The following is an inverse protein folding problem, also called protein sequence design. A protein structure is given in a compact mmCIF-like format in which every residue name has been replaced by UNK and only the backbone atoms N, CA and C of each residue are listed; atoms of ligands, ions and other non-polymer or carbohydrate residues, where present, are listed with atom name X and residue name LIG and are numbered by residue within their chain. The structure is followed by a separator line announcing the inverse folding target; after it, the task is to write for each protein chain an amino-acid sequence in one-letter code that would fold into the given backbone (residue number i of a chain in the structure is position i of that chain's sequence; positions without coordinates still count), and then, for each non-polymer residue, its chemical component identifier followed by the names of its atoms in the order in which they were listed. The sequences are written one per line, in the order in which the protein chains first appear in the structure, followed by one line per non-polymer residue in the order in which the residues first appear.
data_IF_407562918899
#
_entry.id   IF_407562918899
#
_cell.length_a   1.000
_cell.length_b   1.000
_cell.length_c   1.000
_cell.angle_alpha   90.00
_cell.angle_beta   90.00
_cell.angle_gamma   90.00
#
_symmetry.space_group_name_H-M   'P 1'
#
loop_
_entity.id
_entity.type
_entity.pdbx_description
1 polymer ?
#
# COMPACT_ATOMS: atom_id res chain seq x y z
N UNK A 1 -2.35 -3.11 -29.49
CA UNK A 1 -2.73 -2.46 -31.15
C UNK A 1 -1.79 -1.91 -31.68
N UNK A 2 -1.06 -0.70 -31.29
CA UNK A 2 -0.01 -0.11 -32.42
C UNK A 2 1.11 -0.86 -32.95
N UNK A 3 1.66 -2.21 -31.81
CA UNK A 3 2.74 -2.91 -32.20
C UNK A 3 2.34 -4.46 -32.91
N UNK A 4 0.79 -4.66 -32.76
CA UNK A 4 0.30 -5.62 -33.56
C UNK A 4 -0.26 -5.39 -34.80
N UNK A 5 -0.27 -4.08 -34.90
CA UNK A 5 -1.54 -3.32 -36.44
C UNK A 5 -2.54 -3.50 -36.18
N UNK A 6 -2.98 -3.49 -35.19
CA UNK A 6 -4.68 -3.36 -34.36
C UNK A 6 -4.87 -2.27 -34.10
N UNK A 7 -6.28 -1.49 -35.27
CA UNK A 7 -6.59 -0.44 -34.49
C UNK A 7 -6.57 -0.04 -33.30
N UNK A 8 -6.63 1.36 -32.49
CA UNK A 8 -6.87 1.60 -31.42
C UNK A 8 -8.44 1.73 -30.99
N UNK A 9 -8.64 0.98 -30.21
CA UNK A 9 -10.08 1.77 -29.61
C UNK A 9 -10.81 2.45 -29.63
N UNK A 10 -12.03 3.05 -30.28
CA UNK A 10 -12.52 4.23 -30.18
C UNK A 10 -12.71 4.94 -28.93
N UNK A 11 -13.08 3.97 -27.91
CA UNK A 11 -13.62 4.80 -26.49
C UNK A 11 -12.33 5.26 -26.24
N UNK A 12 -11.06 4.45 -26.11
CA UNK A 12 -9.39 5.35 -26.07
C UNK A 12 -9.58 6.77 -26.67
N UNK A 13 -10.01 6.88 -27.71
CA UNK A 13 -10.06 8.22 -27.70
C UNK A 13 -11.02 9.09 -27.80
N UNK A 14 -12.27 8.76 -27.45
CA UNK A 14 -13.55 9.19 -26.20
C UNK A 14 -12.70 9.87 -25.15
N UNK A 15 -12.58 9.07 -24.23
CA UNK A 15 -11.97 9.61 -23.27
C UNK A 15 -10.64 10.57 -23.37
N UNK A 16 -9.44 10.11 -24.06
CA UNK A 16 -9.02 11.58 -24.57
C UNK A 16 -9.42 12.45 -24.89
N UNK A 17 -10.47 12.47 -25.97
CA UNK A 17 -10.99 14.19 -26.24
C UNK A 17 -11.68 14.47 -24.86
N UNK A 18 -12.58 14.23 -24.16
CA UNK A 18 -12.84 14.03 -22.86
C UNK A 18 -11.95 15.08 -21.96
N UNK A 19 -10.92 14.63 -21.62
CA UNK A 19 -9.86 15.07 -21.05
C UNK A 19 -8.99 16.37 -21.87
N UNK A 20 -9.57 16.64 -23.45
CA UNK A 20 -8.84 17.91 -23.93
C UNK A 20 -8.74 18.96 -23.21
N UNK A 21 -7.24 19.64 -23.07
CA UNK A 21 -7.55 21.34 -22.14
C UNK A 21 -8.16 22.38 -23.50
N UNK A 22 -8.86 23.66 -23.00
CA UNK A 22 -9.52 24.11 -23.45
C UNK A 22 -8.27 24.71 -24.31
N UNK A 23 -8.97 25.03 -26.15
CA UNK A 23 -7.79 26.01 -27.21
C UNK A 23 -6.57 25.07 -27.56
N UNK A 24 -7.00 23.66 -27.23
CA UNK A 24 -6.22 22.99 -28.17
C UNK A 24 -6.45 21.69 -29.05
N UNK A 25 -6.16 21.73 -30.34
CA UNK A 25 -6.43 21.04 -31.58
C UNK A 25 -5.64 19.83 -31.61
N UNK A 26 -6.44 18.56 -31.66
CA UNK A 26 -6.04 17.42 -32.77
C UNK A 26 -5.85 17.81 -34.04
N UNK A 27 -4.73 17.40 -34.58
CA UNK A 27 -4.34 17.31 -36.03
C UNK A 27 -4.68 15.98 -36.45
N UNK A 28 -4.95 16.34 -37.67
CA UNK A 28 -4.79 14.68 -38.50
C UNK A 28 -3.26 13.87 -38.71
N UNK A 29 -2.10 14.32 -38.34
CA UNK A 29 -0.96 14.51 -38.96
C UNK A 29 -0.73 13.40 -37.76
N UNK A 30 -1.71 13.42 -36.63
CA UNK A 30 -1.35 12.09 -35.56
C UNK A 30 -1.40 11.21 -35.86
N UNK A 31 -0.14 10.32 -36.22
CA UNK A 31 -0.33 8.32 -35.67
C UNK A 31 0.25 8.29 -34.29
N UNK A 32 -0.63 6.95 -34.36
CA UNK A 32 -0.94 6.21 -33.07
C UNK A 32 0.78 5.57 -33.06
N UNK A 33 1.40 5.65 -33.58
CA UNK A 33 3.26 5.61 -32.82
C UNK A 33 3.39 6.44 -32.34
N UNK A 34 3.40 7.62 -32.65
CA UNK A 34 3.89 8.64 -31.94
C UNK A 34 3.47 9.10 -30.65
N UNK A 35 2.00 9.17 -30.34
CA UNK A 35 1.42 8.84 -29.29
C UNK A 35 1.97 7.63 -27.99
N UNK A 36 2.34 6.60 -28.84
CA UNK A 36 2.92 5.35 -28.20
C UNK A 36 3.77 5.52 -27.59
N UNK A 37 5.29 6.33 -28.51
CA UNK A 37 6.24 7.35 -28.13
C UNK A 37 6.32 7.93 -26.72
N UNK A 38 5.36 8.49 -26.68
CA UNK A 38 4.63 9.64 -25.62
C UNK A 38 4.58 9.37 -24.22
N UNK A 39 3.64 8.09 -24.53
CA UNK A 39 2.89 7.36 -23.28
C UNK A 39 4.36 6.56 -22.80
N UNK A 40 5.26 6.00 -23.68
CA UNK A 40 6.09 4.93 -23.27
C UNK A 40 7.32 5.79 -22.77
N UNK A 41 7.55 6.99 -22.76
CA UNK A 41 8.64 8.09 -22.49
C UNK A 41 7.77 8.56 -21.11
N UNK A 42 6.66 8.99 -20.78
CA UNK A 42 6.07 9.05 -19.69
C UNK A 42 6.26 8.22 -18.42
N UNK A 43 5.54 6.86 -19.10
CA UNK A 43 5.83 5.57 -18.52
C UNK A 43 7.64 5.19 -17.52
N UNK A 44 8.13 5.71 -18.73
CA UNK A 44 9.96 5.22 -18.09
C UNK A 44 9.95 6.62 -17.41
N UNK A 45 9.34 7.84 -17.10
CA UNK A 45 9.85 8.58 -16.21
C UNK A 45 8.89 8.36 -14.96
N UNK A 46 7.63 7.59 -15.12
CA UNK A 46 7.92 7.12 -14.16
C UNK A 46 8.51 6.00 -13.50
N UNK A 47 8.58 5.26 -14.32
CA UNK A 47 10.03 4.09 -13.47
C UNK A 47 10.90 4.66 -12.91
N UNK A 48 11.77 5.40 -13.74
CA UNK A 48 12.80 6.33 -12.95
C UNK A 48 12.14 7.40 -11.73
N UNK A 49 11.52 7.82 -11.93
CA UNK A 49 10.68 8.17 -10.26
C UNK A 49 10.81 7.23 -9.07
N UNK A 50 9.86 5.97 -9.44
CA UNK A 50 10.14 5.46 -8.38
C UNK A 50 11.14 4.68 -7.75
N UNK A 51 12.56 4.21 -8.76
CA UNK A 51 13.52 3.94 -8.72
C UNK A 51 14.48 4.69 -7.63
N UNK A 52 14.13 5.71 -8.19
CA UNK A 52 15.04 7.21 -7.43
C UNK A 52 13.84 7.25 -6.26
N UNK A 53 13.25 7.12 -5.60
CA UNK A 53 12.53 7.69 -4.19
C UNK A 53 12.75 6.04 -3.48
N UNK A 54 12.76 4.73 -4.21
CA UNK A 54 13.14 3.83 -3.36
C UNK A 54 15.11 3.54 -3.03
N UNK A 55 15.68 4.09 -3.75
CA UNK A 55 17.42 4.85 -3.24
C UNK A 55 17.17 5.74 -2.49
N UNK A 56 16.82 6.98 -2.26
CA UNK A 56 16.10 8.05 -1.46
C UNK A 56 15.95 7.30 0.03
N UNK A 57 14.61 6.23 -0.37
CA UNK A 57 14.90 5.75 1.03
C UNK A 57 15.36 4.89 1.62
N UNK A 58 15.88 4.04 0.93
CA UNK A 58 17.06 2.90 1.59
C UNK A 58 18.11 4.01 1.64
N UNK A 59 18.47 4.58 1.24
CA UNK A 59 19.73 5.65 2.07
C UNK A 59 19.32 5.97 3.62
N UNK A 60 17.65 6.63 3.45
CA UNK A 60 17.42 7.28 5.00
C UNK A 60 17.36 5.51 6.04
N UNK A 61 17.89 4.54 5.66
CA UNK A 61 17.56 3.58 6.09
C UNK A 61 16.40 2.75 6.73
N UNK A 62 15.48 2.92 5.91
CA UNK A 62 13.88 2.04 5.43
C UNK A 62 14.16 1.03 4.56
N UNK A 63 13.12 0.12 5.24
CA UNK A 63 13.68 -1.38 4.74
C UNK A 63 12.61 -1.28 2.80
N UNK A 64 12.99 -1.92 2.74
CA UNK A 64 12.14 -2.36 1.32
C UNK A 64 10.96 -1.89 0.92
N UNK A 65 9.95 -2.85 1.61
CA UNK A 65 8.59 -2.85 1.85
C UNK A 65 8.26 -1.31 2.15
N UNK A 66 9.04 -0.77 3.10
CA UNK A 66 8.51 1.25 3.85
C UNK A 66 8.67 1.66 2.45
N UNK A 67 9.97 1.52 1.96
CA UNK A 67 9.88 2.41 0.44
C UNK A 67 9.36 2.05 -0.34
N UNK A 68 8.53 0.93 -0.93
CA UNK A 68 7.63 1.07 -1.92
C UNK A 68 6.39 1.35 -1.47
N UNK A 69 5.95 0.82 -0.09
CA UNK A 69 4.53 1.58 0.78
C UNK A 69 4.72 3.12 0.58
N UNK A 70 5.70 3.91 0.62
CA UNK A 70 5.75 5.11 0.58
C UNK A 70 5.64 5.77 -0.99
N UNK A 71 6.14 5.28 -1.91
CA UNK A 71 5.80 5.01 -3.36
C UNK A 71 4.66 5.43 -3.82
N UNK A 72 3.69 4.11 -2.86
CA UNK A 72 2.69 4.12 -3.32
C UNK A 72 1.28 5.48 -2.65
N UNK A 73 2.10 5.81 -1.26
CA UNK A 73 1.50 7.25 -0.92
C UNK A 73 1.27 8.29 -1.68
N UNK A 74 2.82 8.57 -2.33
CA UNK A 74 3.34 9.41 -3.16
C UNK A 74 3.03 9.56 -4.53
N UNK A 75 2.71 8.63 -5.56
CA UNK A 75 2.26 7.85 -6.48
C UNK A 75 1.23 9.12 -7.18
N UNK A 76 -0.12 9.47 -6.81
CA UNK A 76 -0.12 11.07 -7.72
C UNK A 76 0.31 11.29 -7.52
N UNK A 77 1.10 12.27 -6.89
CA UNK A 77 1.82 13.23 -6.75
C UNK A 77 3.16 13.08 -7.72
N UNK A 78 3.99 12.00 -8.06
CA UNK A 78 4.85 11.19 -8.77
C UNK A 78 4.01 11.78 -10.29
N UNK A 79 2.76 10.88 -10.57
CA UNK A 79 2.58 11.21 -11.92
C UNK A 79 1.89 12.10 -12.43
N UNK A 80 1.46 13.19 -11.50
CA UNK A 80 1.56 14.62 -11.85
C UNK A 80 2.64 15.56 -12.15
N UNK A 81 3.81 14.91 -11.20
CA UNK A 81 4.53 16.04 -10.98
C UNK A 81 5.61 15.74 -12.43
N UNK A 82 5.44 14.48 -12.80
CA UNK A 82 5.96 13.88 -14.10
C UNK A 82 5.44 14.35 -15.36
N UNK A 83 3.96 14.50 -15.22
CA UNK A 83 3.37 15.43 -16.47
C UNK A 83 3.52 16.55 -16.86
N UNK A 84 3.58 17.68 -15.15
CA UNK A 84 4.18 18.78 -15.21
C UNK A 84 5.67 19.20 -15.56
N UNK A 85 6.40 18.18 -15.35
CA UNK A 85 7.64 18.59 -15.78
C UNK A 85 7.95 18.27 -17.65
N UNK A 86 6.94 17.35 -17.95
CA UNK A 86 7.07 16.94 -19.15
C UNK A 86 6.22 18.25 -20.26
N UNK A 87 5.08 18.77 -19.26
CA UNK A 87 4.50 20.09 -20.47
C UNK A 87 5.62 21.31 -20.17
N UNK A 88 6.15 21.47 -19.35
CA UNK A 88 7.59 22.23 -19.10
C UNK A 88 8.58 22.18 -20.08
N UNK A 89 8.90 20.60 -20.13
CA UNK A 89 9.67 20.74 -21.56
C UNK A 89 9.11 20.82 -22.73
N UNK A 90 8.07 20.67 -23.32
CA UNK A 90 7.43 20.73 -24.36
C UNK A 90 7.12 21.98 -24.45
N UNK A 91 7.11 22.64 -23.67
CA UNK A 91 6.54 24.67 -23.79
C UNK A 91 8.17 25.27 -23.95
N UNK A 92 9.01 24.97 -24.13
CA UNK A 92 10.39 25.07 -23.73
C UNK A 92 11.01 25.04 -24.90
N UNK A 93 10.89 23.38 -25.49
CA UNK A 93 10.88 23.36 -26.68
C UNK A 93 10.36 23.69 -27.92
N UNK A 94 8.86 23.80 -27.62
CA UNK A 94 8.13 25.06 -28.63
C UNK A 94 8.77 26.57 -28.75
N UNK A 95 9.58 27.17 -27.22
CA UNK A 95 9.92 28.63 -27.61
C UNK A 95 10.98 28.57 -28.20
N UNK A 96 11.76 27.46 -27.92
CA UNK A 96 13.29 27.36 -28.75
C UNK A 96 12.94 27.25 -30.34
N UNK A 97 11.50 26.24 -30.75
CA UNK A 97 11.46 26.10 -32.14
C UNK A 97 11.14 27.45 -32.79
N UNK A 98 10.16 28.30 -31.93
CA UNK A 98 9.76 29.61 -32.59
C UNK A 98 10.52 30.43 -33.04
N UNK A 99 12.07 30.62 -31.90
CA UNK A 99 12.68 31.75 -31.83
C UNK A 99 13.65 31.13 -33.19
N UNK A 100 13.52 29.52 -34.13
CA UNK A 100 14.20 29.17 -35.09
C UNK A 100 13.26 29.36 -36.02
N UNK A 101 12.06 30.28 -35.93
CA UNK A 101 11.54 30.48 -37.31
C UNK A 101 10.96 28.95 -37.77
N UNK A 102 10.87 27.84 -37.25
CA UNK A 102 10.48 26.77 -37.50
C UNK A 102 8.76 27.00 -36.84
N UNK A 103 7.68 26.71 -37.96
CA UNK A 103 6.45 26.51 -37.25
C UNK A 103 5.78 25.24 -37.09
N UNK A 104 6.43 24.34 -36.18
CA UNK A 104 5.98 23.46 -35.20
C UNK A 104 4.71 23.60 -34.57
N UNK A 105 3.71 23.01 -34.43
CA UNK A 105 2.35 23.34 -33.70
C UNK A 105 2.35 22.56 -32.54
N UNK A 106 1.79 22.94 -31.36
CA UNK A 106 1.57 22.40 -30.14
C UNK A 106 0.59 21.11 -30.31
N UNK A 107 0.85 19.84 -30.50
CA UNK A 107 0.14 18.79 -30.78
C UNK A 107 -0.19 17.73 -29.26
N UNK A 108 -1.19 17.61 -28.97
CA UNK A 108 -1.66 16.64 -28.47
C UNK A 108 -2.51 15.46 -28.80
N UNK A 109 -2.38 14.28 -28.21
CA UNK A 109 -2.72 12.75 -28.33
C UNK A 109 -3.51 12.99 -27.68
N UNK A 110 -4.85 11.97 -28.40
CA UNK A 110 -6.20 11.59 -27.45
C UNK A 110 -5.86 10.89 -27.05
N UNK A 111 -5.30 9.58 -27.48
CA UNK A 111 -4.78 8.21 -26.93
C UNK A 111 -4.00 8.33 -26.18
N UNK A 112 -2.54 9.59 -25.49
CA UNK A 112 -1.91 9.73 -24.99
C UNK A 112 -2.60 10.16 -23.39
N UNK A 113 -3.22 10.93 -23.96
CA UNK A 113 -3.87 11.63 -22.46
C UNK A 113 -5.01 10.69 -22.00
N UNK A 114 -5.94 9.85 -22.70
CA UNK A 114 -6.01 8.68 -22.29
C UNK A 114 -5.66 7.66 -21.13
N UNK A 115 -4.67 7.27 -22.24
CA UNK A 115 -3.72 6.57 -21.22
C UNK A 115 -3.45 7.45 -19.29
N UNK A 116 -2.54 8.24 -19.92
CA UNK A 116 -1.93 9.53 -18.79
C UNK A 116 -3.36 9.28 -17.69
N UNK A 117 -4.56 9.83 -18.35
CA UNK A 117 -5.90 9.95 -17.38
C UNK A 117 -6.24 8.38 -16.62
N UNK A 118 -5.92 7.36 -17.30
CA UNK A 118 -6.13 6.02 -16.36
C UNK A 118 -5.15 5.75 -15.36
N UNK A 119 -3.96 6.34 -15.93
CA UNK A 119 -3.11 5.94 -14.79
C UNK A 119 -2.80 7.14 -13.53
N UNK A 120 -3.19 8.22 -14.02
CA UNK A 120 -3.83 9.29 -12.72
C UNK A 120 -5.19 8.54 -12.28
N UNK A 121 -6.40 8.57 -12.56
CA UNK A 121 -7.05 7.57 -11.98
C UNK A 121 -6.72 6.12 -11.10
N UNK A 122 -6.25 5.48 -11.13
CA UNK A 122 -5.18 4.49 -10.55
C UNK A 122 -4.68 4.87 -9.43
N UNK A 123 -3.88 5.80 -9.71
CA UNK A 123 -2.40 6.11 -8.81
C UNK A 123 -3.64 6.73 -7.65
N UNK A 124 -4.85 8.02 -7.88
CA UNK A 124 -5.26 8.18 -6.98
C UNK A 124 -6.34 7.02 -5.95
N UNK A 125 -7.14 6.13 -6.81
CA UNK A 125 -7.36 4.97 -6.01
C UNK A 125 -6.17 4.50 -5.28
N UNK A 126 -5.03 4.46 -5.65
CA UNK A 126 -3.77 3.25 -4.60
C UNK A 126 -3.81 4.66 -3.88
N UNK A 127 -3.71 5.62 -3.89
CA UNK A 127 -3.09 6.84 -2.91
C UNK A 127 -4.54 6.51 -1.76
N UNK A 128 -5.67 6.31 -2.16
CA UNK A 128 -7.02 6.52 -1.52
C UNK A 128 -6.30 5.05 -0.37
N UNK A 129 -6.54 3.91 -1.37
CA UNK A 129 -6.30 2.85 -0.48
C UNK A 129 -5.42 2.74 0.15
N UNK A 130 -4.49 2.96 -0.03
CA UNK A 130 -2.92 3.14 1.15
C UNK A 130 -3.54 4.20 2.16
N UNK A 131 -4.40 5.25 2.38
CA UNK A 131 -4.15 6.39 3.73
C UNK A 131 -5.46 5.25 4.23
N UNK A 132 -6.14 4.79 3.82
CA UNK A 132 -7.82 4.17 4.64
C UNK A 132 -6.75 2.29 5.14
N UNK A 133 -5.77 1.87 4.38
CA UNK A 133 -6.02 0.83 5.27
C UNK A 133 -4.82 0.66 6.48
N UNK A 134 -4.05 2.41 6.20
CA UNK A 134 -2.99 2.39 6.79
C UNK A 134 -1.62 1.91 6.38
N UNK A 135 -0.52 2.22 6.75
CA UNK A 135 0.99 1.32 7.00
C UNK A 135 0.74 -0.07 7.22
N UNK A 136 1.47 -1.15 6.74
CA UNK A 136 1.43 -2.21 7.73
C UNK A 136 2.58 -2.00 8.75
N UNK A 137 2.38 -2.10 10.09
CA UNK A 137 2.98 -1.54 11.28
C UNK A 137 4.29 -2.56 10.84
N UNK A 138 5.55 -2.44 11.43
CA UNK A 138 6.12 -2.93 11.55
C UNK A 138 5.56 -4.29 12.64
N UNK A 139 5.99 -5.57 12.34
CA UNK A 139 5.45 -6.58 13.26
C UNK A 139 5.86 -6.51 14.72
N UNK A 140 5.02 -6.40 15.49
CA UNK A 140 5.17 -6.20 16.97
C UNK A 140 5.22 -7.55 17.64
N UNK A 141 6.73 -7.89 17.77
CA UNK A 141 7.07 -8.78 18.75
C UNK A 141 7.01 -9.37 19.95
N UNK A 142 5.91 -10.16 20.54
CA UNK A 142 6.25 -10.27 21.98
C UNK A 142 6.18 -11.24 22.11
N UNK A 143 7.27 -10.81 23.37
CA UNK A 143 8.03 -12.69 23.70
C UNK A 143 7.03 -12.51 25.34
N UNK A 144 6.15 -13.77 25.19
CA UNK A 144 5.48 -14.29 26.97
C UNK A 144 6.38 -15.29 27.39
N UNK A 145 6.73 -14.84 28.26
CA UNK A 145 7.65 -16.22 28.95
C UNK A 145 8.65 -16.44 27.75
N UNK A 146 8.68 -17.89 27.49
CA UNK A 146 9.77 -18.35 26.50
C UNK A 146 8.94 -18.66 25.04
N UNK A 147 8.04 -18.35 24.75
CA UNK A 147 7.10 -18.17 23.76
C UNK A 147 7.48 -16.60 22.83
N UNK A 148 7.33 -16.35 21.69
CA UNK A 148 7.46 -15.44 20.42
C UNK A 148 5.90 -15.49 19.87
N UNK A 149 5.39 -14.38 19.80
CA UNK A 149 4.19 -14.27 19.64
C UNK A 149 4.83 -12.95 18.23
N UNK A 150 4.34 -12.59 16.75
CA UNK A 150 4.33 -11.27 15.93
C UNK A 150 2.85 -11.49 16.27
N UNK A 151 2.07 -10.10 16.38
CA UNK A 151 1.37 -9.56 16.41
C UNK A 151 0.96 -9.28 14.56
N UNK A 152 -0.38 -10.03 14.29
CA UNK A 152 -0.49 -9.79 13.00
C UNK A 152 -0.23 -11.20 12.17
N UNK A 153 0.40 -12.11 12.86
CA UNK A 153 1.16 -13.58 12.12
C UNK A 153 1.06 -14.66 12.41
N UNK A 154 1.40 -14.63 13.83
CA UNK A 154 1.05 -16.15 15.06
C UNK A 154 -0.28 -16.24 15.13
N UNK A 155 -0.29 -17.56 14.76
CA UNK A 155 -1.45 -18.29 14.76
C UNK A 155 -1.19 -18.61 16.59
N UNK A 156 -2.83 -18.85 16.63
CA UNK A 156 -3.02 -19.53 18.22
C UNK A 156 -2.54 -20.72 18.44
N UNK A 157 -2.67 -21.46 17.90
CA UNK A 157 -2.04 -23.47 17.96
C UNK A 157 -0.94 -23.21 18.00
N UNK A 158 0.42 -21.89 17.96
CA UNK A 158 1.42 -22.00 18.19
C UNK A 158 1.69 -21.02 19.51
N UNK A 159 1.04 -21.00 20.52
CA UNK A 159 0.52 -20.97 21.66
C UNK A 159 -0.04 -22.04 22.66
N UNK A 160 -0.80 -22.54 22.14
CA UNK A 160 -1.17 -23.93 22.51
C UNK A 160 0.18 -25.02 22.45
N UNK A 161 1.02 -24.87 21.20
CA UNK A 161 1.78 -25.92 21.38
C UNK A 161 2.80 -25.53 22.22
N UNK A 162 3.02 -24.13 22.59
CA UNK A 162 3.91 -23.83 23.95
C UNK A 162 2.98 -23.90 25.30
N UNK A 163 2.01 -24.68 25.12
CA UNK A 163 1.88 -24.95 27.16
C UNK A 163 0.50 -24.19 27.28
N UNK A 164 0.59 -23.28 26.53
CA UNK A 164 -0.62 -21.97 27.19
C UNK A 164 -2.31 -22.51 26.56
N UNK A 165 -2.65 -21.91 27.62
CA UNK A 165 -4.35 -22.26 27.06
C UNK A 165 -5.20 -20.95 27.08
N UNK A 166 -6.63 -20.81 26.68
CA UNK A 166 -7.27 -19.50 26.28
C UNK A 166 -8.26 -20.20 27.14
N UNK A 167 -8.62 -18.83 28.41
CA UNK A 167 -9.65 -19.18 29.45
C UNK A 167 -11.17 -18.88 28.27
N UNK A 168 -11.84 -20.53 29.31
CA UNK A 168 -13.10 -21.38 28.58
C UNK A 168 -13.13 -21.41 27.62
N UNK A 169 -12.41 -21.46 26.66
CA UNK A 169 -12.09 -21.85 24.91
C UNK A 169 -10.86 -23.37 24.64
N UNK A 170 -11.13 -24.02 23.87
CA UNK A 170 -10.52 -25.15 23.20
C UNK A 170 -10.09 -25.24 22.08
N UNK A 171 -9.36 -25.27 21.52
CA UNK A 171 -8.71 -25.70 20.21
C UNK A 171 -10.32 -25.18 18.74
N UNK A 172 -10.43 -26.13 19.35
CA UNK A 172 -11.67 -26.60 18.29
C UNK A 172 -13.15 -25.35 18.64
N UNK A 173 -13.23 -24.63 19.29
CA UNK A 173 -13.95 -23.18 19.68
C UNK A 173 -13.98 -22.65 18.16
N UNK A 174 -15.34 -22.49 18.34
CA UNK A 174 -15.46 -21.41 16.70
C UNK A 174 -15.40 -19.59 17.22
N UNK A 175 -14.29 -19.31 16.69
CA UNK A 175 -14.23 -17.64 16.74
C UNK A 175 -14.94 -16.87 15.57
N UNK A 176 -15.55 -16.07 16.14
CA UNK A 176 -16.35 -15.36 15.51
C UNK A 176 -15.84 -14.03 15.38
N UNK A 177 -15.59 -13.54 13.58
CA UNK A 177 -14.83 -11.89 13.62
C UNK A 177 -16.24 -10.70 13.23
N UNK A 178 -16.02 -10.41 15.15
CA UNK A 178 -17.18 -9.19 14.96
C UNK A 178 -16.68 -7.79 14.64
N UNK A 179 -17.33 -7.33 13.41
CA UNK A 179 -17.26 -5.82 13.43
C UNK A 179 -18.08 -4.91 13.98
N UNK A 180 -17.12 -4.16 15.38
CA UNK A 180 -18.00 -3.41 15.86
C UNK A 180 -18.02 -2.01 15.74
N UNK A 181 -18.35 -1.01 15.37
CA UNK A 181 -18.28 0.83 15.21
C UNK A 181 -16.57 1.35 15.88
N UNK A 182 -15.89 0.38 16.53
CA UNK A 182 -14.41 0.85 17.05
C UNK A 182 -13.67 0.01 16.03
N UNK A 183 -13.80 -0.56 15.01
CA UNK A 183 -13.15 -1.62 14.40
C UNK A 183 -12.08 -2.47 15.02
N UNK A 184 -12.57 -2.77 15.93
CA UNK A 184 -12.23 -4.42 16.59
C UNK A 184 -12.56 -5.50 16.07
N UNK A 185 -11.34 -6.14 15.18
CA UNK A 185 -11.97 -7.51 14.78
C UNK A 185 -11.54 -8.78 16.22
N UNK A 186 -12.26 -9.86 15.72
CA UNK A 186 -12.08 -10.87 16.63
C UNK A 186 -12.34 -10.86 17.78
N UNK A 187 -11.88 -12.06 19.00
CA UNK A 187 -12.32 -11.77 19.98
C UNK A 187 -11.37 -12.12 21.22
N UNK A 188 -11.69 -11.35 21.80
CA UNK A 188 -10.77 -10.94 23.44
C UNK A 188 -10.88 -12.39 23.84
N UNK A 189 -9.51 -12.72 24.48
CA UNK A 189 -9.54 -14.06 25.31
C UNK A 189 -8.39 -13.93 26.19
N UNK A 190 -8.28 -14.36 27.46
CA UNK A 190 -7.55 -14.36 28.28
C UNK A 190 -6.30 -15.56 27.95
N UNK A 191 -4.66 -15.62 27.89
CA UNK A 191 -4.03 -16.04 27.63
C UNK A 191 -3.75 -16.66 28.86
N UNK A 192 -3.32 -18.25 29.37
CA UNK A 192 -3.31 -18.97 30.81
C UNK A 192 -2.40 -20.03 30.85
N UNK A 193 -1.57 -20.08 31.59
CA UNK A 193 -0.47 -20.86 31.50
C UNK A 193 -0.29 -21.41 33.15
N UNK A 194 -0.14 -22.39 33.81
CA UNK A 194 0.04 -23.44 35.16
C UNK A 194 -0.93 -22.38 35.88
N UNK A 195 -1.83 -22.54 35.57
CA UNK A 195 -3.25 -21.05 36.18
C UNK A 195 -2.77 -19.97 36.45
N UNK A 196 -2.11 -19.38 35.79
CA UNK A 196 -1.57 -17.95 35.81
C UNK A 196 -1.87 -17.18 34.39
N UNK A 197 -2.34 -15.85 34.38
CA UNK A 197 -2.85 -14.82 33.30
C UNK A 197 -1.10 -14.24 33.01
N UNK A 198 -1.06 -14.08 31.75
CA UNK A 198 -0.02 -13.63 30.78
C UNK A 198 -0.83 -12.99 29.71
N UNK A 199 -2.08 -12.30 30.24
CA UNK A 199 -2.64 -11.14 29.34
C UNK A 199 -3.83 -11.58 28.44
N UNK A 200 -3.99 -10.73 27.38
CA UNK A 200 -5.42 -10.99 26.95
C UNK A 200 -4.87 -11.06 25.19
N UNK A 201 -5.50 -11.36 24.32
CA UNK A 201 -5.31 -11.88 23.12
C UNK A 201 -6.36 -11.65 22.32
N UNK A 202 -6.01 -11.09 21.17
CA UNK A 202 -7.61 -10.63 19.94
C UNK A 202 -6.90 -11.92 19.40
N UNK A 203 -7.88 -12.85 19.19
CA UNK A 203 -8.05 -14.18 18.00
C UNK A 203 -8.94 -13.62 16.79
N UNK A 204 -8.74 -13.39 15.32
CA UNK A 204 -9.17 -12.93 14.46
C UNK A 204 -9.30 -14.20 13.41
N UNK A 205 -10.18 -14.81 13.38
CA UNK A 205 -10.14 -15.35 11.39
C UNK A 205 -9.09 -14.86 10.69
N UNK A 206 -8.18 -15.51 10.05
CA UNK A 206 -7.63 -15.43 9.08
C UNK A 206 -8.35 -15.01 7.34
N UNK A 207 -9.15 -15.65 7.31
CA UNK A 207 -10.05 -15.82 6.01
C UNK A 207 -11.19 -16.11 6.46
N UNK A 208 -12.42 -15.00 6.23
CA UNK A 208 -13.47 -15.36 6.22
C UNK A 208 -14.19 -14.42 7.99
N UNK A 209 -15.28 -15.17 8.31
CA UNK A 209 -15.99 -14.48 9.29
C UNK A 209 -16.31 -15.36 10.13
N UNK A 210 -15.60 -16.86 10.06
CA UNK A 210 -15.50 -17.21 11.25
C UNK A 210 -14.51 -18.38 11.07
N UNK A 211 -13.55 -18.57 12.16
CA UNK A 211 -12.59 -20.01 11.98
C UNK A 211 -12.84 -20.89 13.35
N UNK A 212 -11.75 -21.81 13.45
CA UNK A 212 -11.48 -22.51 14.77
C UNK A 212 -10.24 -21.94 15.24
N UNK A 213 -10.55 -21.22 16.84
CA UNK A 213 -9.68 -20.87 17.47
C UNK A 213 -8.17 -21.19 16.99
N UNK A 214 -7.19 -22.36 17.28
CA UNK A 214 -6.43 -22.64 16.63
C UNK A 214 -5.68 -22.05 15.26
N UNK A 215 -6.67 -22.22 14.26
CA UNK A 215 -6.23 -21.43 13.19
C UNK A 215 -6.58 -19.99 12.93
N UNK A 216 -7.28 -19.35 14.47
CA UNK A 216 -6.87 -17.87 14.40
C UNK A 216 -5.48 -17.18 14.85
N UNK A 217 -5.66 -15.84 13.74
CA UNK A 217 -4.25 -15.22 14.17
C UNK A 217 -4.54 -14.32 15.28
N UNK A 218 -3.36 -14.17 16.61
CA UNK A 218 -3.34 -12.80 16.99
C UNK A 218 -2.32 -12.08 17.02
N UNK A 219 -4.11 -10.47 16.77
CA UNK A 219 -4.40 -9.65 16.23
C UNK A 219 -3.74 -8.57 17.45
N UNK A 220 -3.71 -8.75 18.47
CA UNK A 220 -3.88 -7.47 19.58
C UNK A 220 -3.20 -8.44 21.00
N UNK A 221 -2.51 -8.04 21.39
CA UNK A 221 -1.82 -8.31 23.06
C UNK A 221 -1.86 -7.28 24.10
N UNK A 222 -2.23 -7.72 25.19
CA UNK A 222 -2.22 -6.55 26.24
C UNK A 222 -2.28 -7.10 28.09
N UNK A 223 -1.59 -6.40 28.54
CA UNK A 223 -1.62 -7.23 29.82
C UNK A 223 -1.56 -5.67 30.94
N UNK A 224 -2.42 -5.82 32.07
CA UNK A 224 -2.40 -4.96 33.07
C UNK A 224 -1.23 -4.97 33.51
N UNK A 225 -1.05 -3.36 34.20
CA UNK A 225 0.04 -3.09 34.80
C UNK A 225 0.50 -3.88 36.14
N UNK A 226 -0.36 -4.07 36.61
CA UNK A 226 -0.83 -4.83 38.25
C UNK A 226 -0.17 -6.44 37.96
N UNK A 227 -0.44 -6.82 36.82
CA UNK A 227 0.45 -8.67 36.60
C UNK A 227 1.24 -8.89 36.92
N UNK A 228 1.68 -9.80 37.65
CA UNK A 228 2.55 -10.53 38.03
C UNK A 228 3.62 -11.29 37.42
N UNK A 229 3.38 -11.23 35.44
CA UNK A 229 3.88 -11.88 35.28
C UNK A 229 4.15 -10.56 34.07
N UNK A 230 4.18 -9.44 34.26
CA UNK A 230 4.78 -8.00 33.62
C UNK A 230 6.06 -8.35 33.42
N UNK A 231 7.38 -9.11 34.56
CA UNK A 231 8.42 -8.98 34.04
C UNK A 231 9.04 -9.96 33.00
N UNK A 232 8.31 -11.07 32.65
CA UNK A 232 8.28 -12.34 31.67
C UNK A 232 7.86 -11.68 30.17
N UNK A 233 7.35 -10.50 30.54
CA UNK A 233 6.87 -10.21 28.82
C UNK A 233 7.97 -9.06 28.47
N UNK A 234 8.46 -9.31 27.37
CA UNK A 234 9.24 -8.16 26.00
C UNK A 234 8.61 -7.77 25.12
N UNK A 235 8.39 -6.42 24.15
CA UNK A 235 7.81 -6.40 23.14
C UNK A 235 9.22 -5.96 22.68
N UNK A 236 9.13 -6.37 21.03
CA UNK A 236 10.53 -6.29 20.31
C UNK A 236 12.21 -6.46 21.39
N UNK A 237 12.14 -7.50 21.96
CA UNK A 237 12.81 -7.59 23.05
C UNK A 237 13.18 -6.56 23.80
N UNK A 238 12.46 -5.63 23.99
CA UNK A 238 12.55 -4.72 25.58
C UNK A 238 11.95 -4.56 26.40
N UNK A 239 12.58 -5.06 27.18
CA UNK A 239 11.09 -5.44 28.53
C UNK A 239 10.51 -3.60 29.00
N UNK A 240 9.15 -4.08 28.60
CA UNK A 240 7.69 -3.25 28.76
C UNK A 240 8.50 -1.72 29.93
N UNK A 241 8.76 -2.26 31.31
CA UNK A 241 9.45 -1.14 32.03
C UNK A 241 10.58 0.06 31.29
N UNK A 242 10.90 -0.50 30.37
CA UNK A 242 12.00 0.38 29.63
C UNK A 242 11.49 1.20 28.34
N UNK A 243 10.28 0.87 28.28
CA UNK A 243 9.60 1.66 26.87
C UNK A 243 9.23 2.85 27.18
N UNK A 244 9.81 3.92 26.57
CA UNK A 244 9.57 5.47 26.38
C UNK A 244 8.42 5.50 25.41
N UNK A 245 7.58 6.24 26.30
CA UNK A 245 5.82 6.25 25.23
C UNK A 245 6.75 8.07 24.71
#
# INVERSE_FOLDING_TARGET
AVKTNKDVPSWIYKIGHAMKGRGRDYYEDITDASALKEVNLFLLGLVLAHIIVIIVMYFRGQSLPEAIYFCLKVELFMVVGIRMLWMICKTISLISERAKKTSKKNHEYASTNAVIGMVLMTAFSLMLTVFMTGIPAKPVEVSIAESRITIGSTKASELLKAGFSFYTKNEDTEIVNRRDSHFQYGELTEVIRDGKSYGIVSLTPEWGDTAKLKDCVITYYGISADSEQLEKIKINNTSIFKLKY
#
